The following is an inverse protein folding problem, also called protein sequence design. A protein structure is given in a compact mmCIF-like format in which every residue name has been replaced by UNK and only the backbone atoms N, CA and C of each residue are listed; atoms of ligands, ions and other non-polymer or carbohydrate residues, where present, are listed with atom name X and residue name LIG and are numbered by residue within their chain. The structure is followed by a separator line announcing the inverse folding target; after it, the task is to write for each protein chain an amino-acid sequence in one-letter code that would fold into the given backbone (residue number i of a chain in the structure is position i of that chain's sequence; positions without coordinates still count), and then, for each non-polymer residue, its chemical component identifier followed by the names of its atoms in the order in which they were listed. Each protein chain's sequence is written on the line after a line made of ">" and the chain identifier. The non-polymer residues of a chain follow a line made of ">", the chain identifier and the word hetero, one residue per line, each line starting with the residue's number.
data_IF_429551849557
#
_entry.id   IF_429551849557
#
_cell.length_a   1.000
_cell.length_b   1.000
_cell.length_c   1.000
_cell.angle_alpha   90.00
_cell.angle_beta   90.00
_cell.angle_gamma   90.00
#
_symmetry.space_group_name_H-M   'P 1'
#
loop_
_entity.id
_entity.type
_entity.pdbx_description
1 polymer ?
#
# COMPACT_ATOMS: atom_id res chain seq x y z
N UNK A 1 -8.79 4.83 35.83
CA UNK A 1 -8.50 3.75 35.41
C UNK A 1 -9.53 3.71 33.78
N UNK A 2 -10.24 4.76 33.29
CA UNK A 2 -11.28 4.95 32.24
C UNK A 2 -10.00 5.32 31.50
N UNK A 3 -9.54 6.39 31.62
CA UNK A 3 -8.56 7.24 30.96
C UNK A 3 -7.20 5.49 29.96
N UNK A 4 -6.90 4.91 31.24
CA UNK A 4 -5.83 4.03 30.85
C UNK A 4 -6.75 3.45 29.75
N UNK A 5 -7.71 2.44 30.22
CA UNK A 5 -8.57 2.12 29.17
C UNK A 5 -8.64 2.45 27.25
N UNK A 6 -8.81 3.64 27.58
CA UNK A 6 -9.33 4.66 26.30
C UNK A 6 -7.93 5.11 25.94
N UNK A 7 -6.73 5.40 26.40
CA UNK A 7 -5.04 5.31 25.79
C UNK A 7 -4.91 3.66 24.93
N UNK A 8 -5.19 2.46 25.70
CA UNK A 8 -5.50 1.37 25.12
C UNK A 8 -6.03 1.15 24.02
N UNK A 9 -7.41 1.30 23.98
CA UNK A 9 -8.12 1.32 22.89
C UNK A 9 -7.99 2.28 21.53
N UNK A 10 -7.08 3.73 21.85
CA UNK A 10 -6.62 4.44 21.15
C UNK A 10 -5.12 3.75 20.10
N UNK A 11 -4.92 3.17 21.14
CA UNK A 11 -3.36 2.98 20.75
C UNK A 11 -3.80 1.47 19.71
N UNK A 12 -4.66 0.44 20.11
CA UNK A 12 -5.26 -0.18 18.96
C UNK A 12 -5.81 0.38 17.81
N UNK A 13 -6.77 1.30 17.84
CA UNK A 13 -7.71 1.82 17.03
C UNK A 13 -6.54 2.33 15.74
N UNK A 14 -4.80 3.01 16.40
CA UNK A 14 -3.65 3.37 15.84
C UNK A 14 -3.33 2.25 14.98
N UNK A 15 -3.12 1.39 15.69
CA UNK A 15 -1.93 -0.13 15.12
C UNK A 15 -2.78 -0.72 14.49
N UNK A 16 -4.36 -1.23 14.29
CA UNK A 16 -5.34 -1.64 13.12
C UNK A 16 -4.89 -0.60 12.20
N UNK A 17 -5.23 0.42 12.07
CA UNK A 17 -5.12 1.28 10.94
C UNK A 17 -3.54 1.55 10.08
N UNK A 18 -2.26 1.55 10.74
CA UNK A 18 -0.92 1.10 10.13
C UNK A 18 -0.93 -0.22 9.91
N UNK A 19 -1.59 -1.57 10.34
CA UNK A 19 -1.17 -2.48 9.62
C UNK A 19 -2.23 -2.72 8.38
N UNK A 20 -3.53 -2.07 8.54
CA UNK A 20 -4.56 -1.88 7.08
C UNK A 20 -3.78 -1.40 6.20
N UNK A 21 -3.20 -0.29 6.45
CA UNK A 21 -2.52 0.87 5.51
C UNK A 21 -1.79 0.27 4.81
N UNK A 22 -0.38 -1.11 5.78
CA UNK A 22 0.32 -1.72 5.11
C UNK A 22 0.14 -2.84 3.93
N UNK A 23 -1.63 -3.34 4.49
CA UNK A 23 -1.69 -4.52 3.69
C UNK A 23 -2.00 -3.53 2.22
N UNK A 24 -3.00 -2.50 2.11
CA UNK A 24 -3.27 -2.18 0.87
C UNK A 24 -2.20 -1.37 0.09
N UNK A 25 -1.07 -1.55 0.47
CA UNK A 25 -0.08 -0.86 0.26
C UNK A 25 0.50 -2.41 -0.68
N UNK A 26 0.75 -3.23 0.18
CA UNK A 26 1.11 -5.12 -0.52
C UNK A 26 0.09 -5.49 -1.45
N UNK A 27 -1.60 -5.28 -1.02
CA UNK A 27 -2.23 -5.67 -2.41
C UNK A 27 -1.60 -5.03 -3.46
N UNK A 28 -1.43 -3.51 -3.60
CA UNK A 28 -0.94 -2.76 -4.86
C UNK A 28 -0.13 -3.24 -5.46
N UNK A 29 1.43 -3.78 -4.76
CA UNK A 29 2.13 -4.04 -5.21
C UNK A 29 1.91 -5.47 -5.66
N UNK A 30 1.16 -6.33 -5.32
CA UNK A 30 0.79 -7.85 -5.49
C UNK A 30 0.19 -7.45 -6.96
N UNK A 31 -0.81 -6.38 -6.81
CA UNK A 31 -1.15 -5.92 -8.36
C UNK A 31 -0.35 -5.85 -9.56
N UNK A 32 0.56 -5.05 -9.64
CA UNK A 32 1.69 -4.61 -9.91
C UNK A 32 2.28 -5.51 -10.48
N UNK A 33 3.27 -6.37 -9.64
CA UNK A 33 3.72 -8.06 -10.01
C UNK A 33 2.85 -8.39 -10.64
N UNK A 34 1.73 -9.02 -10.27
CA UNK A 34 0.58 -9.54 -11.04
C UNK A 34 0.50 -10.03 -12.49
N UNK A 35 0.58 -7.76 -12.96
CA UNK A 35 0.44 -7.78 -14.34
C UNK A 35 2.07 -7.62 -15.15
N UNK A 36 2.84 -8.30 -14.27
CA UNK A 36 4.19 -8.24 -14.65
C UNK A 36 4.89 -10.16 -14.72
N UNK A 37 3.55 -11.15 -15.19
CA UNK A 37 3.30 -12.35 -15.27
C UNK A 37 3.96 -12.69 -13.53
N UNK A 38 4.32 -12.37 -12.57
CA UNK A 38 4.18 -13.34 -11.81
C UNK A 38 2.95 -13.40 -10.32
N UNK A 39 1.77 -14.01 -10.80
CA UNK A 39 1.24 -13.72 -9.98
C UNK A 39 1.28 -14.50 -8.75
N UNK A 40 1.75 -13.88 -7.76
CA UNK A 40 2.12 -14.50 -6.28
C UNK A 40 1.15 -15.50 -5.77
N UNK A 41 1.86 -16.81 -5.27
CA UNK A 41 1.38 -17.49 -4.44
C UNK A 41 0.13 -17.39 -4.11
N UNK A 42 -0.68 -18.60 -4.21
CA UNK A 42 -1.82 -19.09 -3.12
C UNK A 42 -2.13 -18.80 -1.64
N UNK A 43 -0.55 -18.87 -0.85
CA UNK A 43 0.08 -18.79 -0.06
C UNK A 43 -0.07 -17.32 0.75
N UNK A 44 0.92 -16.60 -0.20
CA UNK A 44 0.62 -14.98 0.06
C UNK A 44 -0.45 -14.57 0.17
N UNK A 45 -1.38 -15.08 -0.70
CA UNK A 45 -3.07 -14.26 -0.59
C UNK A 45 -3.81 -15.09 0.50
N UNK A 46 -3.80 -16.05 0.91
CA UNK A 46 -3.78 -16.58 2.47
C UNK A 46 -3.49 -15.63 3.45
N UNK A 47 -2.01 -15.47 3.49
CA UNK A 47 -1.47 -14.91 4.60
C UNK A 47 -2.18 -13.32 4.69
N UNK A 48 -2.22 -12.57 3.73
CA UNK A 48 -2.64 -11.14 3.77
C UNK A 48 -4.17 -11.23 4.19
N UNK A 49 -4.78 -12.15 3.18
CA UNK A 49 -6.46 -12.25 4.24
C UNK A 49 -6.21 -12.26 5.59
N UNK A 50 -6.09 -13.15 5.80
CA UNK A 50 -6.21 -13.50 7.40
C UNK A 50 -5.62 -12.25 8.39
N UNK A 51 -4.08 -11.67 7.96
CA UNK A 51 -3.83 -10.55 8.37
C UNK A 51 -4.77 -9.36 8.55
N UNK A 52 -5.48 -9.36 7.30
CA UNK A 52 -6.21 -7.76 7.44
C UNK A 52 -7.69 -8.23 7.96
N UNK A 53 -7.99 -9.54 8.23
CA UNK A 53 -9.18 -9.82 9.44
C UNK A 53 -8.30 -9.93 10.38
N UNK A 54 -7.47 -9.98 11.07
CA UNK A 54 -6.84 -9.61 11.93
C UNK A 54 -6.94 -8.37 12.82
N UNK A 55 -5.90 -7.26 11.33
CA UNK A 55 -6.15 -5.84 11.43
C UNK A 55 -7.78 -5.09 11.67
N UNK A 56 -8.67 -5.71 11.42
CA UNK A 56 -9.91 -5.06 11.66
C UNK A 56 -10.51 -5.22 12.88
N UNK A 57 -10.01 -6.82 13.27
CA UNK A 57 -10.84 -6.82 14.80
C UNK A 57 -9.61 -6.33 15.48
N UNK A 58 -8.75 -5.53 15.39
CA UNK A 58 -7.62 -5.69 16.66
C UNK A 58 -8.34 -3.40 16.27
N UNK A 59 -8.65 -2.81 15.37
CA UNK A 59 -9.29 -1.64 15.20
C UNK A 59 -10.58 -1.83 15.74
N UNK A 60 -11.26 -2.81 15.80
CA UNK A 60 -13.00 -3.20 15.98
C UNK A 60 -12.80 -2.89 17.61
N UNK A 61 -12.01 -3.82 18.08
CA UNK A 61 -11.70 -4.09 19.97
C UNK A 61 -11.19 -2.69 20.22
N UNK A 62 -10.37 -1.89 19.34
CA UNK A 62 -10.02 -0.48 19.44
C UNK A 62 -11.02 0.32 20.10
N UNK A 63 -11.83 0.65 18.97
CA UNK A 63 -13.03 1.60 19.16
C UNK A 63 -13.76 0.91 20.19
N UNK A 64 -14.14 -0.53 20.32
CA UNK A 64 -15.10 -0.70 21.34
C UNK A 64 -14.54 -0.10 23.04
N UNK A 65 -13.06 -0.44 22.77
CA UNK A 65 -12.69 -0.11 24.05
C UNK A 65 -12.37 1.61 24.47
N UNK A 66 -12.57 2.70 23.57
CA UNK A 66 -12.45 3.84 23.46
C UNK A 66 -13.95 4.13 24.17
N UNK A 67 -15.17 3.82 23.82
CA UNK A 67 -16.25 3.66 23.96
C UNK A 67 -16.77 3.42 24.93
N UNK A 68 -15.99 2.39 25.74
CA UNK A 68 -16.03 1.81 27.39
C UNK A 68 -17.17 0.88 26.51
N UNK A 69 -17.18 -0.02 25.69
CA UNK A 69 -18.50 -0.91 25.69
C UNK A 69 -18.15 -2.33 25.97
N UNK A 70 -19.24 -2.72 26.30
CA UNK A 70 -18.74 -4.29 26.44
C UNK A 70 -18.53 -5.59 25.56
N UNK A 71 -18.47 -4.93 24.46
CA UNK A 71 -17.97 -5.85 22.91
C UNK A 71 -16.52 -5.52 22.56
N UNK A 72 -16.04 -5.14 23.83
CA UNK A 72 -14.49 -4.44 23.55
C UNK A 72 -14.13 -6.45 24.11
N UNK A 73 -14.79 -6.91 24.92
CA UNK A 73 -14.43 -8.02 25.53
C UNK A 73 -14.55 -9.36 24.33
N UNK A 74 -15.37 -9.17 24.11
CA UNK A 74 -15.47 -10.01 22.75
C UNK A 74 -15.10 -10.11 21.46
N UNK A 75 -14.52 -8.23 21.13
CA UNK A 75 -14.23 -8.48 19.92
C UNK A 75 -12.06 -9.08 20.56
N UNK A 76 -11.75 -8.37 21.29
CA UNK A 76 -10.37 -8.86 22.08
C UNK A 76 -10.32 -10.56 22.11
N UNK A 77 -10.85 -11.04 22.94
CA UNK A 77 -11.02 -12.18 22.89
C UNK A 77 -11.23 -13.24 21.64
N UNK A 78 -11.91 -12.55 20.71
CA UNK A 78 -12.12 -13.63 19.42
C UNK A 78 -10.85 -13.00 18.67
N UNK A 79 -9.93 -12.01 18.55
CA UNK A 79 -8.77 -11.49 17.96
C UNK A 79 -7.73 -12.04 18.39
N UNK A 80 -7.40 -12.69 20.02
CA UNK A 80 -6.56 -13.36 20.33
C UNK A 80 -6.75 -15.02 20.04
N UNK A 81 -8.33 -15.33 19.69
CA UNK A 81 -8.01 -16.44 18.78
C UNK A 81 -7.66 -16.66 17.84
N UNK A 82 -8.07 -16.00 16.66
CA UNK A 82 -7.67 -15.95 15.61
C UNK A 82 -6.05 -15.63 14.97
N UNK A 83 -5.52 -14.97 15.83
CA UNK A 83 -4.19 -14.48 15.57
C UNK A 83 -3.51 -15.54 16.59
N UNK A 84 -3.83 -16.45 17.64
CA UNK A 84 -3.08 -17.78 17.67
C UNK A 84 -3.32 -18.46 16.77
N UNK A 85 -4.71 -18.68 16.94
CA UNK A 85 -4.60 -19.93 15.05
C UNK A 85 -3.71 -19.63 14.68
N UNK A 86 -3.98 -18.81 13.80
CA UNK A 86 -2.70 -17.99 12.53
C UNK A 86 -1.19 -18.60 12.96
N UNK A 87 -0.84 -17.87 14.62
CA UNK A 87 0.65 -18.28 14.97
C UNK A 87 1.11 -19.69 14.87
N UNK A 88 -0.15 -20.28 15.18
CA UNK A 88 0.17 -21.86 15.32
C UNK A 88 -0.11 -22.74 13.95
N UNK A 89 -1.10 -22.13 13.17
CA UNK A 89 -1.01 -22.61 11.53
C UNK A 89 0.50 -22.42 10.87
N UNK A 90 0.87 -20.85 10.92
CA UNK A 90 2.56 -20.52 10.58
C UNK A 90 3.51 -20.99 11.08
N UNK A 91 3.11 -21.77 11.82
CA UNK A 91 4.69 -22.25 12.55
C UNK A 91 4.60 -23.98 12.22
N UNK A 92 3.13 -24.48 11.62
CA UNK A 92 3.53 -26.04 11.03
C UNK A 92 3.38 -25.94 9.84
N UNK A 93 3.10 -24.59 9.00
CA UNK A 93 2.28 -24.52 7.51
C UNK A 93 3.74 -23.61 6.61
N UNK A 94 4.40 -22.83 7.44
CA UNK A 94 5.44 -21.95 7.13
C UNK A 94 6.81 -22.37 7.48
N UNK A 95 8.12 -22.70 6.73
CA UNK A 95 8.98 -22.93 7.08
C UNK A 95 9.59 -21.84 7.06
N UNK A 96 10.32 -21.14 7.96
CA UNK A 96 11.41 -19.73 7.80
C UNK A 96 11.96 -20.26 6.92
N UNK A 97 12.43 -19.95 5.55
CA UNK A 97 13.30 -19.52 4.84
C UNK A 97 14.72 -18.82 4.82
N UNK A 98 14.61 -17.98 5.38
CA UNK A 98 16.25 -17.40 5.74
C UNK A 98 15.85 -16.27 7.08
N UNK A 99 17.05 -15.52 7.55
CA UNK A 99 16.83 -15.23 8.99
C UNK A 99 16.17 -13.71 9.17
N UNK A 100 15.69 -13.07 8.02
CA UNK A 100 15.13 -12.12 7.81
C UNK A 100 13.58 -13.05 8.17
N UNK A 101 12.91 -13.83 8.35
CA UNK A 101 11.65 -14.47 8.37
C UNK A 101 11.88 -14.69 9.86
N UNK A 102 12.88 -15.27 10.05
CA UNK A 102 12.70 -15.89 11.46
C UNK A 102 12.80 -14.51 12.76
N UNK A 103 13.31 -13.34 11.80
CA UNK A 103 13.10 -12.05 12.61
C UNK A 103 11.68 -11.80 12.87
N UNK A 104 10.97 -11.83 11.74
CA UNK A 104 10.02 -10.84 11.34
C UNK A 104 8.62 -11.93 12.18
N UNK A 105 8.87 -13.36 12.12
CA UNK A 105 8.01 -14.14 13.17
C UNK A 105 8.13 -14.31 14.68
N UNK A 106 9.65 -13.94 15.00
CA UNK A 106 9.85 -13.46 16.52
C UNK A 106 9.25 -12.32 16.89
N UNK A 107 8.76 -10.90 16.06
CA UNK A 107 8.54 -9.60 16.34
C UNK A 107 6.60 -9.72 15.98
N UNK A 108 6.14 -10.89 15.53
CA UNK A 108 4.92 -11.38 15.55
C UNK A 108 4.55 -11.71 16.81
N UNK A 109 5.35 -12.76 17.13
CA UNK A 109 4.84 -13.43 18.39
C UNK A 109 4.86 -12.70 19.96
N UNK A 110 6.07 -11.48 19.79
CA UNK A 110 6.41 -10.87 20.86
C UNK A 110 4.77 -10.00 20.55
N UNK A 111 4.51 -9.28 19.40
CA UNK A 111 3.05 -8.19 19.18
C UNK A 111 2.52 -8.79 20.09
N UNK A 112 1.63 -10.40 19.34
CA UNK A 112 0.98 -11.08 19.99
C UNK A 112 0.90 -11.54 21.76
N UNK A 113 2.10 -11.45 22.21
CA UNK A 113 2.15 -11.75 23.77
C UNK A 113 1.65 -10.24 24.21
N UNK A 114 1.94 -9.09 23.99
CA UNK A 114 1.77 -7.77 24.52
C UNK A 114 0.01 -7.58 24.34
N UNK A 115 -0.72 -8.06 22.59
CA UNK A 115 -2.28 -8.48 22.60
C UNK A 115 -2.74 -9.33 23.51
N UNK A 116 -2.00 -10.57 23.91
CA UNK A 116 -2.72 -11.24 25.38
C UNK A 116 -2.94 -10.17 26.50
N UNK A 117 -1.83 -9.47 26.80
CA UNK A 117 -1.80 -8.44 28.14
C UNK A 117 -3.01 -7.93 27.96
N UNK A 118 -2.80 -7.30 26.87
CA UNK A 118 -3.73 -6.20 26.93
C UNK A 118 -5.84 -6.98 26.61
N UNK A 119 -5.92 -7.86 26.18
CA UNK A 119 -6.41 -8.95 26.50
C UNK A 119 -6.75 -9.07 27.88
N UNK A 120 -6.36 -9.27 28.60
CA UNK A 120 -6.30 -9.79 30.26
C UNK A 120 -6.81 -8.83 30.96
N UNK A 121 -6.19 -7.39 30.71
CA UNK A 121 -6.36 -5.85 30.79
C UNK A 121 -7.91 -5.53 30.42
N UNK A 122 -8.36 -6.09 29.19
CA UNK A 122 -9.72 -5.65 29.23
C UNK A 122 -10.68 -6.45 29.71
N UNK A 123 -10.33 -7.86 30.01
CA UNK A 123 -10.67 -8.78 30.56
C UNK A 123 -11.35 -8.18 32.91
N UNK A 124 -10.09 -8.08 32.86
CA UNK A 124 -10.10 -7.36 34.14
C UNK A 124 -11.09 -5.86 34.06
N UNK A 125 -11.05 -5.14 33.43
CA UNK A 125 -11.78 -4.20 33.26
C UNK A 125 -12.97 -4.60 33.42
N UNK A 126 -13.55 -5.47 32.74
CA UNK A 126 -14.67 -5.73 32.25
C UNK A 126 -15.35 -5.66 34.20
N UNK A 127 -14.75 -7.13 34.59
CA UNK A 127 -14.57 -7.73 35.77
C UNK A 127 -15.04 -6.55 37.24
N UNK A 128 -14.10 -5.70 36.77
CA UNK A 128 -14.15 -4.64 37.77
C UNK A 128 -15.37 -3.07 37.54
N UNK A 129 -16.06 -3.83 36.63
CA UNK A 129 -17.11 -3.06 36.18
C UNK A 129 -16.82 -1.85 35.50
N UNK A 130 -16.07 -1.03 35.04
CA UNK A 130 -15.03 -0.11 33.94
C UNK A 130 -15.60 -0.11 32.96
N UNK A 131 -16.08 -1.36 32.23
CA UNK A 131 -16.90 -1.38 30.68
C UNK A 131 -18.31 -1.07 31.09
N UNK A 132 -18.90 -0.69 30.27
CA UNK A 132 -20.39 -0.89 30.47
C UNK A 132 -21.41 -1.98 30.40
N UNK A 133 -21.94 -2.43 31.22
CA UNK A 133 -23.00 -3.77 31.98
C UNK A 133 -23.97 -4.19 30.56
N UNK A 134 -23.34 -5.78 30.39
CA UNK A 134 -24.78 -6.37 29.22
C UNK A 134 -25.51 -5.96 29.54
N UNK A 135 -26.35 -5.77 30.56
CA UNK A 135 -27.79 -5.77 30.86
C UNK A 135 -28.32 -4.27 30.30
N UNK A 136 -27.40 -3.16 29.46
CA UNK A 136 -27.73 -2.42 29.18
C UNK A 136 -28.78 -2.56 27.97
N UNK A 137 -29.26 -1.26 28.00
CA UNK A 137 -30.78 -1.36 26.81
C UNK A 137 -29.46 -1.86 25.85
N UNK A 138 -30.72 -2.68 24.85
CA UNK A 138 -30.36 -3.07 23.58
C UNK A 138 -29.97 -1.92 22.29
N UNK A 139 -30.62 -0.85 22.88
CA UNK A 139 -30.41 0.57 21.87
C UNK A 139 -29.26 1.03 22.10
N UNK A 140 -28.45 0.67 23.33
CA UNK A 140 -27.58 1.01 23.53
C UNK A 140 -25.92 0.29 22.94
N UNK A 141 -26.12 -0.93 22.89
CA UNK A 141 -25.64 -2.04 21.94
C UNK A 141 -25.29 -1.76 20.71
N UNK A 142 -26.68 -1.25 19.80
CA UNK A 142 -26.49 -0.99 18.58
C UNK A 142 -25.63 0.75 18.36
N UNK A 143 -26.23 1.16 19.37
CA UNK A 143 -25.04 2.39 18.68
C UNK A 143 -23.59 2.13 18.86
N UNK A 144 -23.18 0.86 19.95
CA UNK A 144 -21.88 0.73 20.00
C UNK A 144 -21.58 -0.19 18.43
N UNK A 145 -22.52 -0.75 17.89
CA UNK A 145 -22.31 -1.85 16.83
C UNK A 145 -22.00 -0.16 15.93
N UNK A 146 -23.00 0.30 15.74
CA UNK A 146 -22.81 1.56 14.50
C UNK A 146 -21.47 2.30 14.64
N UNK A 147 -21.25 2.83 15.56
CA UNK A 147 -20.00 3.56 15.96
C UNK A 147 -18.66 2.91 15.51
N UNK A 148 -18.60 1.37 15.92
CA UNK A 148 -17.59 0.60 15.46
C UNK A 148 -17.80 0.59 13.83
N UNK A 149 -18.73 0.38 13.52
CA UNK A 149 -19.10 0.16 11.86
C UNK A 149 -18.68 1.51 11.40
N UNK A 150 -19.05 2.56 11.61
CA UNK A 150 -18.70 3.94 10.89
C UNK A 150 -17.23 3.83 11.07
N UNK A 151 -16.46 3.43 12.41
CA UNK A 151 -14.84 4.07 12.74
C UNK A 151 -14.41 3.07 11.20
N UNK A 152 -14.89 1.40 11.42
CA UNK A 152 -13.90 0.81 10.39
C UNK A 152 -14.65 1.30 8.69
N UNK A 153 -15.90 2.00 8.32
CA UNK A 153 -15.91 2.30 7.07
C UNK A 153 -14.98 3.38 7.01
N UNK A 154 -15.05 4.88 7.92
CA UNK A 154 -14.22 5.56 7.92
C UNK A 154 -12.97 5.21 7.41
N UNK A 155 -12.16 4.07 8.46
CA UNK A 155 -10.89 3.74 7.76
C UNK A 155 -10.62 3.53 6.54
N UNK A 156 -11.74 2.29 6.13
CA UNK A 156 -11.66 1.74 4.91
C UNK A 156 -11.61 2.59 4.02
N UNK A 157 -12.47 3.84 3.68
CA UNK A 157 -12.57 4.80 2.85
C UNK A 157 -11.36 5.75 2.43
N UNK A 158 -10.63 5.76 4.16
CA UNK A 158 -9.56 6.71 3.92
C UNK A 158 -8.42 6.22 3.13
N UNK A 159 -8.24 4.54 3.53
CA UNK A 159 -7.18 3.90 2.68
C UNK A 159 -7.50 4.01 1.34
N UNK A 160 -8.75 3.23 0.86
CA UNK A 160 -9.39 3.12 -0.50
C UNK A 160 -9.81 4.78 -1.60
N UNK A 161 -10.14 6.01 -0.77
CA UNK A 161 -10.29 7.09 -1.72
C UNK A 161 -8.83 7.41 -1.55
N UNK A 162 -8.41 8.06 -2.57
CA UNK A 162 -7.20 8.71 -3.11
C UNK A 162 -7.43 10.18 -2.61
N UNK A 163 -6.55 10.37 -1.16
CA UNK A 163 -6.32 11.78 -0.90
C UNK A 163 -6.18 12.66 -2.50
N UNK A 164 -7.44 13.47 -2.61
CA UNK A 164 -7.54 14.71 -3.61
C UNK A 164 -6.55 16.06 -2.89
N UNK A 165 -4.97 15.68 -3.33
CA UNK A 165 -4.12 16.69 -3.12
C UNK A 165 -4.89 18.29 -3.43
N UNK A 166 -5.06 19.06 -2.80
CA UNK A 166 -5.61 20.20 -3.39
C UNK A 166 -3.75 20.37 -3.40
N UNK A 167 -3.51 21.29 -4.72
CA UNK A 167 -2.73 21.79 -5.20
C UNK A 167 -1.79 20.96 -5.72
N UNK A 168 -1.76 21.09 -6.84
CA UNK A 168 -0.68 20.09 -8.00
C UNK A 168 -1.52 18.67 -8.77
N UNK A 169 -1.94 18.84 -10.28
CA UNK A 169 -2.26 17.52 -10.56
C UNK A 169 -1.33 16.80 -10.93
N UNK A 170 -1.81 15.94 -10.08
CA UNK A 170 -1.45 14.19 -9.85
C UNK A 170 -2.40 13.35 -10.01
N UNK A 171 -3.07 12.85 -10.74
CA UNK A 171 -4.12 11.88 -11.20
C UNK A 171 -3.64 10.88 -10.34
N UNK A 172 -4.51 10.21 -9.82
CA UNK A 172 -4.12 8.95 -8.66
C UNK A 172 -4.59 8.02 -9.75
N UNK A 173 -4.16 7.10 -8.97
CA UNK A 173 -4.10 5.68 -9.46
C UNK A 173 -5.58 5.18 -10.35
N UNK A 174 -6.91 5.15 -9.62
CA UNK A 174 -7.65 5.24 -10.71
C UNK A 174 -8.07 5.37 -11.91
N UNK A 175 -7.45 6.72 -11.92
CA UNK A 175 -7.29 7.29 -13.51
C UNK A 175 -6.40 6.43 -14.56
N UNK A 176 -5.62 6.15 -14.15
CA UNK A 176 -4.78 5.19 -14.73
C UNK A 176 -5.26 4.12 -15.45
N UNK A 177 -6.44 3.72 -15.02
CA UNK A 177 -7.39 2.70 -15.60
C UNK A 177 -7.94 3.04 -16.31
N UNK A 178 -8.48 4.20 -16.49
CA UNK A 178 -9.69 4.89 -17.84
C UNK A 178 -9.57 5.59 -18.51
N UNK A 179 -8.23 6.06 -18.62
CA UNK A 179 -7.86 7.13 -19.55
C UNK A 179 -7.86 6.07 -20.89
N UNK A 180 -8.61 6.52 -21.98
CA UNK A 180 -8.39 6.21 -23.19
C UNK A 180 -6.68 6.15 -23.48
N UNK A 181 -5.91 5.28 -23.93
CA UNK A 181 -4.80 5.64 -25.00
C UNK A 181 -4.62 6.94 -26.04
N UNK A 182 -3.61 7.40 -25.41
CA UNK A 182 -3.52 9.10 -26.07
C UNK A 182 -3.44 8.85 -27.24
N UNK A 183 -3.95 10.15 -28.07
CA UNK A 183 -3.33 10.50 -29.66
C UNK A 183 -2.26 10.78 -29.35
N UNK A 184 -1.72 11.90 -29.04
CA UNK A 184 -0.32 12.20 -28.78
C UNK A 184 0.28 12.03 -27.40
N UNK A 185 1.94 11.27 -27.98
CA UNK A 185 2.33 11.18 -26.76
C UNK A 185 3.65 12.23 -27.28
N UNK A 186 4.36 12.35 -26.21
CA UNK A 186 5.72 13.12 -25.70
C UNK A 186 6.76 12.51 -24.98
N UNK A 187 7.89 12.14 -25.59
CA UNK A 187 8.87 11.24 -25.09
C UNK A 187 9.81 12.42 -25.25
N UNK A 188 10.31 12.46 -23.46
CA UNK A 188 11.21 13.32 -23.04
C UNK A 188 11.62 12.87 -21.99
N UNK A 189 12.84 12.83 -21.79
CA UNK A 189 13.37 12.58 -20.33
C UNK A 189 13.18 13.87 -19.25
N UNK A 190 12.76 13.24 -18.23
CA UNK A 190 12.77 14.63 -17.06
C UNK A 190 12.60 13.71 -15.62
N UNK A 191 13.77 14.38 -14.50
CA UNK A 191 13.88 13.66 -13.64
C UNK A 191 12.65 13.93 -12.80
N UNK A 192 12.39 12.63 -11.70
CA UNK A 192 11.39 12.50 -10.98
C UNK A 192 9.74 12.32 -11.45
N UNK A 193 9.84 12.48 -13.21
CA UNK A 193 9.05 12.02 -13.83
C UNK A 193 9.27 11.19 -14.99
N UNK A 194 8.04 10.32 -15.48
CA UNK A 194 8.44 9.32 -16.78
C UNK A 194 8.63 10.12 -17.94
N UNK A 195 9.49 9.46 -18.74
CA UNK A 195 9.85 10.32 -20.22
C UNK A 195 8.60 10.27 -21.23
N UNK A 196 7.86 9.23 -20.83
CA UNK A 196 6.21 9.43 -21.77
C UNK A 196 5.59 10.01 -21.20
N UNK A 197 4.76 10.82 -22.06
CA UNK A 197 3.68 11.59 -21.46
C UNK A 197 2.78 12.15 -22.33
N UNK A 198 1.22 12.22 -22.05
CA UNK A 198 0.21 12.51 -23.19
C UNK A 198 0.76 13.98 -23.62
N UNK A 199 0.84 14.40 -25.04
CA UNK A 199 1.55 15.34 -24.63
C UNK A 199 0.59 16.44 -24.33
N UNK A 200 -0.99 16.72 -24.86
CA UNK A 200 -2.24 17.43 -24.76
C UNK A 200 -2.25 17.65 -23.11
N UNK A 201 -1.99 16.82 -22.07
CA UNK A 201 -2.33 16.64 -20.92
C UNK A 201 -1.14 16.67 -19.82
N UNK A 202 -0.32 16.68 -20.16
CA UNK A 202 1.20 16.05 -19.43
C UNK A 202 1.03 15.24 -18.68
N UNK A 203 0.51 14.56 -18.72
CA UNK A 203 0.36 13.53 -17.57
C UNK A 203 1.12 11.73 -18.41
N UNK A 204 1.65 11.51 -17.45
CA UNK A 204 2.32 10.46 -17.65
C UNK A 204 1.50 9.13 -17.81
N UNK A 205 2.12 8.16 -19.14
CA UNK A 205 1.45 7.36 -19.92
C UNK A 205 2.40 6.20 -19.58
N UNK A 206 1.91 5.06 -19.16
CA UNK A 206 2.84 3.80 -18.32
C UNK A 206 2.60 3.29 -20.06
N UNK A 207 4.16 2.74 -20.60
CA UNK A 207 4.72 2.24 -21.83
C UNK A 207 3.76 0.72 -21.89
N UNK A 208 3.39 -0.29 -21.13
CA UNK A 208 2.40 -1.14 -21.45
C UNK A 208 1.14 -0.98 -22.11
N UNK A 209 1.13 0.66 -21.84
CA UNK A 209 -1.08 0.66 -22.20
C UNK A 209 -0.96 1.06 -23.77
N UNK A 210 0.15 1.26 -24.23
CA UNK A 210 0.30 1.43 -25.70
C UNK A 210 0.13 0.70 -26.84
N UNK A 211 0.29 -0.67 -26.24
CA UNK A 211 0.25 -1.57 -27.67
C UNK A 211 1.44 -2.21 -28.23
N UNK A 212 2.30 -1.43 -27.63
CA UNK A 212 3.69 -1.44 -28.28
C UNK A 212 4.57 -3.30 -27.68
N UNK A 213 5.42 -3.56 -28.38
CA UNK A 213 6.10 -4.82 -28.45
C UNK A 213 6.86 -4.84 -26.69
N UNK A 214 6.95 -6.07 -25.87
CA UNK A 214 7.45 -6.36 -24.97
C UNK A 214 8.78 -5.90 -24.84
N UNK A 215 9.52 -6.10 -26.17
CA UNK A 215 11.11 -5.77 -26.16
C UNK A 215 11.07 -3.85 -26.21
N UNK A 216 10.40 -3.58 -27.27
CA UNK A 216 10.61 -1.78 -26.68
C UNK A 216 9.81 -1.10 -25.54
N UNK A 217 9.24 -1.90 -24.64
CA UNK A 217 8.39 -1.62 -23.51
C UNK A 217 9.82 -1.61 -22.44
N UNK A 218 10.13 -2.44 -22.84
CA UNK A 218 11.68 -3.11 -21.80
C UNK A 218 12.45 -1.63 -21.67
N UNK A 219 13.16 -1.40 -23.15
CA UNK A 219 13.49 -0.37 -23.83
C UNK A 219 13.38 0.56 -23.33
N UNK A 220 12.66 1.27 -23.56
CA UNK A 220 12.08 2.16 -23.05
C UNK A 220 12.47 2.80 -21.25
N UNK A 221 11.70 1.70 -20.91
CA UNK A 221 12.38 2.07 -19.47
C UNK A 221 13.25 1.46 -18.96
N UNK A 222 14.12 0.71 -19.27
CA UNK A 222 15.48 1.00 -18.99
C UNK A 222 16.36 2.18 -19.13
N UNK A 223 15.87 2.92 -20.59
CA UNK A 223 16.49 4.37 -21.42
C UNK A 223 15.82 4.83 -20.07
N UNK A 224 14.66 5.27 -19.80
CA UNK A 224 14.33 6.28 -18.59
C UNK A 224 14.88 5.90 -16.94
N UNK A 225 15.03 4.76 -16.85
CA UNK A 225 15.76 4.51 -15.44
C UNK A 225 17.21 5.34 -15.30
N UNK A 226 17.78 4.90 -16.88
CA UNK A 226 19.44 5.47 -17.03
C UNK A 226 19.73 6.94 -17.13
N UNK A 227 18.37 7.44 -16.78
CA UNK A 227 18.48 9.27 -17.09
C UNK A 227 18.14 9.58 -15.45
N UNK A 228 17.51 8.76 -15.12
CA UNK A 228 16.80 8.79 -13.68
C UNK A 228 18.01 8.63 -12.78
N UNK A 229 19.06 7.77 -13.00
CA UNK A 229 19.75 7.40 -12.06
C UNK A 229 21.19 8.26 -12.35
N UNK A 230 20.96 9.38 -13.33
CA UNK A 230 21.83 10.24 -13.10
C UNK A 230 21.77 11.73 -12.40
N UNK A 231 20.48 11.64 -11.63
CA UNK A 231 19.69 12.27 -10.55
C UNK A 231 21.15 12.47 -9.27
N UNK A 232 21.38 13.57 -8.69
CA UNK A 232 21.64 13.56 -7.52
C UNK A 232 21.10 14.30 -6.33
N UNK A 233 20.25 13.68 -5.56
CA UNK A 233 19.33 14.33 -4.75
C UNK A 233 20.36 15.23 -3.48
N UNK A 234 21.30 15.26 -3.19
CA UNK A 234 22.28 15.82 -1.96
C UNK A 234 22.59 17.41 -3.23
N UNK A 235 22.70 17.25 -4.38
CA UNK A 235 22.96 18.45 -5.40
C UNK A 235 22.45 18.32 -6.52
N UNK A 236 21.29 18.55 -6.82
CA UNK A 236 20.49 18.83 -8.26
C UNK A 236 21.26 19.49 -9.42
N UNK A 237 22.30 20.38 -8.81
CA UNK A 237 22.61 20.87 -9.67
C UNK A 237 24.00 20.47 -10.37
N UNK A 238 24.28 19.24 -9.86
CA UNK A 238 24.98 18.04 -10.08
C UNK A 238 24.90 16.85 -10.88
N UNK A 239 23.61 17.18 -11.21
CA UNK A 239 22.94 15.90 -11.85
C UNK A 239 23.08 15.85 -13.36
N UNK A 240 23.89 14.67 -13.41
CA UNK A 240 24.20 14.35 -15.29
C UNK A 240 24.92 13.18 -15.24
N UNK A 241 25.17 12.97 -16.51
CA UNK A 241 26.13 11.70 -16.71
C UNK A 241 27.66 11.84 -16.24
N UNK A 242 28.19 10.94 -16.03
CA UNK A 242 29.49 10.86 -15.21
C UNK A 242 30.49 11.20 -16.53
N UNK A 243 29.96 10.88 -17.89
CA UNK A 243 31.84 11.22 -18.52
C UNK A 243 30.53 11.67 -20.18
N UNK A 244 31.32 11.74 -20.98
CA UNK A 244 31.00 12.02 -22.24
C UNK A 244 30.22 10.61 -23.07
N UNK A 245 31.25 10.22 -22.94
CA UNK A 245 30.60 8.33 -24.04
C UNK A 245 29.31 7.72 -23.36
N UNK A 246 29.29 8.40 -22.12
CA UNK A 246 27.54 7.48 -21.29
C UNK A 246 26.62 8.42 -21.86
N UNK A 247 26.87 9.36 -21.97
CA UNK A 247 25.99 10.48 -22.37
C UNK A 247 25.71 9.88 -24.00
N UNK A 248 26.71 10.10 -24.58
CA UNK A 248 26.53 9.63 -26.29
C UNK A 248 25.59 8.06 -26.56
N UNK A 249 25.91 7.42 -25.60
CA UNK A 249 25.31 6.57 -25.75
C UNK A 249 23.77 6.33 -25.32
N UNK A 250 23.47 7.04 -24.08
CA UNK A 250 22.22 7.28 -23.96
C UNK A 250 21.34 8.01 -25.22
N UNK A 251 21.86 9.30 -25.85
CA UNK A 251 21.32 9.92 -26.77
C UNK A 251 21.08 8.81 -28.26
N UNK A 252 22.12 8.03 -27.86
CA UNK A 252 21.62 7.09 -29.40
C UNK A 252 20.78 5.92 -29.25
N UNK A 253 21.02 5.68 -27.86
CA UNK A 253 19.82 4.43 -27.98
C UNK A 253 18.60 5.53 -27.46
N UNK A 254 17.91 6.45 -26.89
CA UNK A 254 16.91 7.70 -27.03
C UNK A 254 16.45 7.57 -28.81
N UNK A 255 17.45 7.85 -29.58
CA UNK A 255 17.19 7.98 -31.24
C UNK A 255 16.40 6.44 -31.82
N UNK A 256 17.24 5.46 -31.24
CA UNK A 256 16.99 4.08 -31.52
C UNK A 256 15.73 4.05 -31.26
N UNK A 257 14.73 3.99 -29.91
CA UNK A 257 13.73 4.26 -29.01
C UNK A 257 12.93 4.95 -30.13
N UNK A 258 12.89 6.37 -30.34
CA UNK A 258 12.00 7.38 -30.95
C UNK A 258 11.58 6.30 -32.37
N UNK A 259 12.83 5.88 -33.54
CA UNK A 259 12.63 5.50 -34.64
C UNK A 259 11.94 4.04 -34.44
N UNK A 260 12.22 3.43 -33.14
CA UNK A 260 10.94 1.93 -33.06
C UNK A 260 9.27 2.43 -32.77
N UNK A 261 9.41 3.66 -32.18
CA UNK A 261 8.15 4.05 -31.43
C UNK A 261 7.11 4.68 -32.83
N UNK A 262 8.07 5.04 -33.71
CA UNK A 262 7.27 5.52 -35.00
C UNK A 262 6.73 4.77 -35.99
N UNK A 263 7.14 3.20 -35.38
CA UNK A 263 7.03 2.24 -36.22
C UNK A 263 5.78 1.35 -35.61
N UNK A 264 5.72 1.28 -34.64
CA UNK A 264 4.74 0.85 -33.60
C UNK A 264 3.74 1.07 -33.08
N UNK A 265 3.96 2.78 -32.86
CA UNK A 265 2.47 3.65 -31.85
C UNK A 265 2.20 4.00 -33.63
N UNK A 266 0.79 4.47 -33.49
CA UNK A 266 -0.32 4.30 -34.58
C UNK A 266 -0.75 6.22 -34.31
N UNK A 267 -0.51 6.73 -33.46
CA UNK A 267 -0.50 8.34 -32.55
C UNK A 267 0.65 9.04 -32.83
N UNK A 268 0.34 10.21 -32.99
CA UNK A 268 1.52 11.42 -33.16
C UNK A 268 2.29 11.54 -32.46
N UNK A 269 3.95 11.07 -32.48
CA UNK A 269 4.89 11.46 -31.29
C UNK A 269 5.55 12.45 -31.49
N UNK A 270 5.72 13.78 -30.35
CA UNK A 270 6.42 14.38 -29.96
C UNK A 270 7.75 14.12 -29.37
N UNK A 271 8.45 14.84 -29.80
CA UNK A 271 10.10 14.84 -29.73
C UNK A 271 10.89 15.35 -28.74
N UNK A 272 10.92 15.24 -27.45
CA UNK A 272 11.58 16.79 -26.72
C UNK A 272 13.29 16.86 -26.51
N UNK A 273 13.64 17.56 -26.23
CA UNK A 273 14.94 17.54 -26.16
C UNK A 273 15.60 16.76 -25.22
N UNK A 274 16.94 15.71 -25.94
CA UNK A 274 17.19 14.84 -25.14
C UNK A 274 18.72 15.34 -24.51
N UNK A 275 18.71 15.85 -22.52
CA UNK A 275 19.79 16.15 -22.49
C UNK A 275 20.67 15.53 -21.56
N UNK A 276 22.21 15.83 -22.02
CA UNK A 276 22.87 15.33 -20.96
C UNK A 276 23.73 16.28 -20.22
#
# INVERSE_FOLDING_TARGET
>A
MIYAAMAVGAFYVFAGFVVMRAMVLDRLMDQVLAALNDPGSAKERMRSNVLSVGAFLTMAGGVALVILSPLAVVLFAINALWQGGYLAWAERALLPEDEADKRGRQQTKNAFVVYLAATAFVLWLSAQGYLRPWDAPLASHAIDVAVIGVALAGAWALLHFPRRKEGGDAAGPASYFDASVPKRLRLAPDWNRSCLRNADTGETVSVYRLGLSFELSDRIEAWDDTFQATYNEDDPMLSGFRNEAACQAYLAEGHAIVEALRKEWKGDLEVGDFLC
#
